data_IF_416966226161
#
_entry.id   IF_416966226161
#
_cell.length_a   1.000
_cell.length_b   1.000
_cell.length_c   1.000
_cell.angle_alpha   90.00
_cell.angle_beta   90.00
_cell.angle_gamma   90.00
#
_symmetry.space_group_name_H-M   'P 1'
#
loop_
_entity.id
_entity.type
_entity.pdbx_description
1 polymer ?
#
# COMPACT_ATOMS: atom_id res chain seq x y z
N UNK A 1 -0.64 15.92 29.21
CA UNK A 1 -1.66 16.72 28.52
C UNK A 1 -1.20 16.48 27.09
N UNK A 2 -1.67 15.15 26.38
CA UNK A 2 -1.35 14.80 25.28
C UNK A 2 -2.38 15.32 24.54
N UNK A 3 -2.58 16.88 24.12
CA UNK A 3 -4.17 16.90 23.63
C UNK A 3 -3.34 17.10 22.24
N UNK A 4 -4.10 15.99 21.49
CA UNK A 4 -3.67 15.22 19.85
C UNK A 4 -4.78 16.21 18.93
N UNK A 5 -3.78 17.22 18.88
CA UNK A 5 -4.51 18.26 17.71
C UNK A 5 -4.87 17.36 16.25
N UNK A 6 -5.78 17.24 16.09
CA UNK A 6 -6.08 16.59 14.70
C UNK A 6 -5.82 17.03 13.22
N UNK A 7 -5.18 18.74 13.43
CA UNK A 7 -4.89 19.35 12.93
C UNK A 7 -3.30 19.22 12.60
N UNK A 8 -2.64 18.68 13.66
CA UNK A 8 -1.42 18.43 13.71
C UNK A 8 -0.98 17.02 12.91
N UNK A 9 -2.25 16.01 13.45
CA UNK A 9 -1.73 14.96 12.78
C UNK A 9 -2.09 14.85 11.08
N UNK A 10 -3.11 15.83 10.63
CA UNK A 10 -3.07 16.35 9.24
C UNK A 10 -2.08 16.83 8.80
N UNK A 11 -1.72 17.79 9.52
CA UNK A 11 0.07 18.52 9.09
C UNK A 11 1.02 17.30 8.86
N UNK A 12 1.44 16.56 9.96
CA UNK A 12 2.12 15.37 10.06
C UNK A 12 1.83 14.21 8.64
N UNK A 13 0.39 13.65 8.51
CA UNK A 13 0.40 12.92 7.50
C UNK A 13 0.50 13.59 5.89
N UNK A 14 0.33 15.10 5.97
CA UNK A 14 0.40 15.72 4.67
C UNK A 14 1.85 16.42 4.47
N UNK A 15 2.55 16.19 5.10
CA UNK A 15 4.43 16.54 5.52
C UNK A 15 4.87 14.94 5.06
N UNK A 16 4.81 14.04 5.36
CA UNK A 16 5.57 12.68 4.94
C UNK A 16 4.74 12.46 3.50
N UNK A 17 3.16 12.74 2.99
CA UNK A 17 2.95 12.20 1.82
C UNK A 17 3.58 13.50 1.05
N UNK A 18 3.87 14.27 1.08
CA UNK A 18 4.26 15.03 0.55
C UNK A 18 5.83 15.10 0.35
N UNK A 19 6.56 14.55 1.52
CA UNK A 19 7.72 14.06 1.40
C UNK A 19 8.12 12.99 0.62
N UNK A 20 7.57 11.92 0.95
CA UNK A 20 7.29 11.38 0.33
C UNK A 20 7.35 11.26 -1.58
N UNK A 21 6.05 12.02 -1.79
CA UNK A 21 6.36 12.35 -3.31
C UNK A 21 7.61 13.31 -3.48
N UNK A 22 7.72 14.24 -3.24
CA UNK A 22 9.22 15.19 -3.15
C UNK A 22 10.12 14.35 -3.42
N UNK A 23 10.70 13.34 -2.70
CA UNK A 23 11.98 12.60 -2.24
C UNK A 23 12.13 11.29 -3.22
N UNK A 24 10.80 10.99 -3.85
CA UNK A 24 10.70 9.98 -4.11
C UNK A 24 10.96 9.86 -5.87
N UNK A 25 10.61 10.69 -6.74
CA UNK A 25 10.43 10.64 -7.91
C UNK A 25 12.11 10.54 -8.82
N UNK A 26 13.27 11.30 -8.66
CA UNK A 26 14.58 12.01 -9.27
C UNK A 26 15.31 10.84 -8.90
N UNK A 27 15.16 9.92 -7.73
CA UNK A 27 16.27 9.01 -7.35
C UNK A 27 15.78 8.07 -6.50
N UNK A 28 15.01 7.44 -7.09
CA UNK A 28 14.43 5.96 -6.79
C UNK A 28 15.04 5.08 -7.08
N UNK A 29 15.61 4.46 -6.01
CA UNK A 29 16.33 2.98 -7.05
C UNK A 29 15.49 2.38 -7.13
N UNK A 30 15.76 1.12 -8.18
CA UNK A 30 15.19 0.05 -9.14
C UNK A 30 14.76 -0.84 -7.49
N UNK A 31 15.77 -0.83 -6.70
CA UNK A 31 14.67 -2.09 -5.65
C UNK A 31 13.62 -1.37 -4.99
N UNK A 32 13.42 -0.28 -4.63
CA UNK A 32 12.41 0.82 -4.38
C UNK A 32 10.91 0.72 -5.28
N UNK A 33 11.87 1.02 -6.36
CA UNK A 33 10.40 0.95 -7.57
C UNK A 33 9.83 -0.46 -7.61
N UNK A 34 10.64 -1.47 -7.71
CA UNK A 34 9.96 -2.91 -8.22
C UNK A 34 9.15 -3.36 -6.56
N UNK A 35 9.64 -2.91 -5.11
CA UNK A 35 8.86 -2.83 -3.81
C UNK A 35 7.60 -1.83 -4.59
N UNK A 36 7.42 -0.93 -4.51
CA UNK A 36 6.36 0.20 -5.07
C UNK A 36 5.38 -0.68 -5.88
N UNK A 37 5.79 -0.87 -7.13
CA UNK A 37 5.09 -1.53 -8.35
C UNK A 37 3.96 -3.15 -7.86
N UNK A 38 4.97 -4.36 -7.12
CA UNK A 38 4.55 -5.55 -6.36
C UNK A 38 3.15 -5.23 -5.37
N UNK A 39 3.66 -3.72 -4.68
CA UNK A 39 2.40 -3.45 -3.89
C UNK A 39 1.39 -2.97 -4.42
N UNK A 40 1.21 -2.08 -5.45
CA UNK A 40 0.11 -1.46 -6.26
C UNK A 40 -0.11 -2.61 -7.38
N UNK A 41 0.49 -3.63 -7.88
CA UNK A 41 -0.26 -4.91 -8.51
C UNK A 41 -1.10 -5.78 -7.48
N UNK A 42 -0.65 -5.58 -6.38
CA UNK A 42 -1.87 -6.34 -4.74
C UNK A 42 -2.55 -5.27 -4.84
N UNK A 43 -3.07 -4.18 -4.61
CA UNK A 43 -3.61 -2.93 -4.48
C UNK A 43 -4.58 -3.37 -5.45
N UNK A 44 -4.52 -2.79 -6.52
CA UNK A 44 -5.17 -2.64 -7.64
C UNK A 44 -5.53 -3.92 -8.52
N UNK A 45 -4.75 -4.79 -8.47
CA UNK A 45 -5.19 -6.66 -9.03
C UNK A 45 -4.50 -6.43 -10.11
N UNK A 46 -4.44 -5.37 -11.02
CA UNK A 46 -4.34 -5.18 -12.37
C UNK A 46 -3.65 -4.01 -13.36
N UNK A 47 -3.07 -3.61 -13.76
CA UNK A 47 -2.13 -2.56 -13.72
C UNK A 47 -1.75 -2.69 -15.77
N UNK A 48 -1.09 -1.45 -16.13
CA UNK A 48 -0.41 -1.66 -17.62
C UNK A 48 1.11 -1.21 -17.27
N UNK A 49 2.16 -1.55 -17.72
CA UNK A 49 3.61 -1.32 -18.54
C UNK A 49 3.33 -0.10 -18.73
N UNK A 50 2.59 0.81 -19.58
CA UNK A 50 2.32 1.91 -19.90
C UNK A 50 2.13 3.13 -18.82
N UNK A 51 1.08 2.43 -18.02
CA UNK A 51 0.50 3.42 -16.81
C UNK A 51 1.77 3.43 -15.57
N UNK A 52 2.27 2.09 -15.44
CA UNK A 52 3.43 2.14 -14.59
C UNK A 52 4.21 2.97 -15.38
N UNK A 53 4.95 3.01 -16.28
CA UNK A 53 5.87 3.74 -17.44
C UNK A 53 5.54 5.05 -16.81
N UNK A 54 4.25 5.64 -16.85
CA UNK A 54 3.96 7.11 -16.78
C UNK A 54 3.81 7.58 -14.74
N UNK A 55 3.26 7.04 -14.31
CA UNK A 55 3.49 6.70 -12.99
C UNK A 55 4.89 7.12 -12.27
N UNK A 56 5.76 5.79 -12.46
CA UNK A 56 7.27 6.26 -11.99
C UNK A 56 8.16 7.02 -12.82
N UNK A 57 7.79 7.60 -13.74
CA UNK A 57 8.47 8.59 -14.81
C UNK A 57 9.63 8.05 -15.18
N UNK A 58 9.83 6.37 -15.83
CA UNK A 58 10.55 5.66 -16.25
C UNK A 58 10.00 5.04 -17.55
N UNK A 59 11.03 4.81 -18.82
CA UNK A 59 10.93 3.78 -19.89
C UNK A 59 9.74 2.75 -19.98
N UNK A 60 8.78 2.00 -20.64
CA UNK A 60 8.43 0.81 -20.44
C UNK A 60 9.32 0.02 -20.30
N UNK A 61 10.28 -0.20 -21.38
CA UNK A 61 11.87 -1.25 -21.50
C UNK A 61 12.41 -1.44 -19.84
N UNK A 62 12.13 -0.25 -18.85
CA UNK A 62 12.43 -0.08 -17.34
C UNK A 62 11.36 -1.01 -16.33
N UNK A 63 10.45 -0.43 -16.85
CA UNK A 63 9.07 -1.42 -15.92
C UNK A 63 9.25 -2.74 -16.49
N UNK A 64 9.54 -3.05 -17.61
CA UNK A 64 9.49 -4.14 -18.11
C UNK A 64 11.01 -5.79 -17.71
N UNK A 65 11.94 -4.63 -17.54
CA UNK A 65 13.21 -5.51 -16.65
C UNK A 65 12.55 -5.62 -15.05
N UNK A 66 11.67 -3.96 -14.38
CA UNK A 66 11.48 -4.82 -13.12
C UNK A 66 10.29 -5.81 -12.86
N UNK A 67 9.47 -5.89 -13.90
CA UNK A 67 8.82 -7.20 -14.15
C UNK A 67 9.45 -8.48 -14.06
N UNK A 68 10.42 -8.42 -15.19
CA UNK A 68 11.33 -9.41 -15.15
C UNK A 68 11.77 -10.08 -13.89
N UNK A 69 12.35 -9.25 -13.28
CA UNK A 69 12.73 -9.62 -12.00
C UNK A 69 11.75 -9.94 -10.41
N UNK A 70 10.72 -9.26 -10.82
CA UNK A 70 9.32 -9.42 -9.51
C UNK A 70 9.29 -10.59 -10.12
N UNK A 71 8.88 -10.92 -11.33
CA UNK A 71 8.60 -12.22 -11.41
C UNK A 71 9.43 -13.71 -10.95
N UNK A 72 10.29 -13.21 -10.52
CA UNK A 72 11.42 -14.85 -9.92
C UNK A 72 10.87 -14.79 -8.51
N UNK A 73 9.96 -13.70 -7.69
CA UNK A 73 9.25 -14.01 -6.77
C UNK A 73 8.35 -13.90 -6.48
N UNK A 74 7.40 -13.21 -7.19
CA UNK A 74 6.12 -13.07 -7.35
C UNK A 74 5.64 -13.98 -8.54
N UNK A 75 4.19 -14.69 -7.98
CA UNK A 75 3.18 -14.69 -9.56
C UNK A 75 2.70 -14.17 -10.32
N UNK A 76 3.57 -12.93 -10.82
CA UNK A 76 3.15 -12.12 -12.15
C UNK A 76 2.57 -12.59 -13.30
N UNK A 77 1.09 -12.30 -13.69
CA UNK A 77 0.69 -13.04 -14.89
C UNK A 77 0.80 -11.32 -15.91
N UNK A 78 0.95 -12.30 -16.82
CA UNK A 78 1.19 -11.04 -17.96
C UNK A 78 0.59 -11.59 -19.10
N UNK A 79 0.06 -10.53 -19.64
CA UNK A 79 -1.31 -10.78 -20.68
C UNK A 79 -0.86 -9.71 -21.94
N UNK A 80 -0.81 -10.33 -23.13
CA UNK A 80 -0.67 -9.23 -24.52
C UNK A 80 -2.02 -8.91 -24.69
N UNK A 81 -2.32 -7.95 -25.76
CA UNK A 81 -3.20 -7.22 -26.23
C UNK A 81 -4.56 -6.36 -25.72
N UNK A 82 -5.37 -6.35 -26.45
CA UNK A 82 -6.38 -4.62 -26.00
C UNK A 82 -6.38 -4.71 -24.53
N UNK A 83 -6.79 -6.27 -23.56
CA UNK A 83 -7.55 -6.73 -22.42
C UNK A 83 -6.16 -7.03 -21.53
N UNK A 84 -4.94 -7.09 -22.29
CA UNK A 84 -3.72 -7.29 -21.25
C UNK A 84 -3.47 -6.14 -20.25
N UNK A 85 -2.41 -6.54 -19.92
CA UNK A 85 -1.42 -6.25 -18.43
C UNK A 85 -1.16 -7.13 -17.72
N UNK A 86 -0.72 -6.12 -16.37
CA UNK A 86 0.25 -6.68 -15.08
C UNK A 86 -1.06 -7.23 -14.24
N UNK A 87 -1.28 -8.87 -14.08
CA UNK A 87 -2.05 -8.89 -12.83
C UNK A 87 -1.31 -9.92 -11.89
N UNK A 88 -1.75 -9.79 -10.90
CA UNK A 88 -1.67 -11.10 -9.55
C UNK A 88 -2.32 -12.33 -9.45
N UNK A 89 -2.32 -13.73 -9.29
CA UNK A 89 -3.84 -14.44 -9.13
C UNK A 89 -4.54 -14.03 -8.46
N UNK A 90 -5.76 -14.93 -8.70
CA UNK A 90 -6.84 -14.46 -7.59
C UNK A 90 -6.82 -15.04 -6.40
N UNK A 91 -7.03 -14.40 -5.36
CA UNK A 91 -6.47 -14.85 -3.85
C UNK A 91 -5.56 -14.84 -3.66
N UNK A 92 -4.32 -14.35 -4.72
CA UNK A 92 -3.22 -14.38 -4.04
C UNK A 92 -3.19 -13.05 -3.60
N UNK A 93 -2.12 -12.45 -2.46
CA UNK A 93 -1.61 -11.24 -1.82
C UNK A 93 -0.56 -11.39 -0.81
N UNK A 94 0.08 -10.49 -1.54
CA UNK A 94 1.71 -10.04 -0.62
C UNK A 94 1.60 -9.96 1.15
N UNK A 95 0.50 -9.56 1.42
CA UNK A 95 0.29 -9.88 2.92
C UNK A 95 -0.98 -10.68 3.23
N UNK A 96 -1.11 -11.91 3.42
CA UNK A 96 -1.79 -12.64 3.92
C UNK A 96 -2.56 -11.30 4.60
N UNK A 97 -3.88 -10.97 4.59
CA UNK A 97 -4.73 -10.72 5.95
C UNK A 97 -4.04 -10.84 7.28
N UNK A 98 -3.81 -10.43 7.94
CA UNK A 98 -3.19 -10.92 9.47
C UNK A 98 -4.68 -10.25 9.77
N UNK A 99 -5.57 -10.84 10.39
CA UNK A 99 -6.47 -10.49 11.59
C UNK A 99 -6.31 -10.96 12.63
N UNK A 100 -6.89 -9.56 13.20
CA UNK A 100 -6.81 -9.80 14.61
C UNK A 100 -7.57 -10.84 15.35
N UNK A 101 -6.93 -11.34 16.24
CA UNK A 101 -7.86 -12.76 17.13
C UNK A 101 -8.99 -11.89 17.97
N UNK A 102 -10.05 -12.66 18.05
CA UNK A 102 -11.26 -12.16 18.60
C UNK A 102 -11.04 -11.83 20.10
N UNK A 103 -9.68 -12.13 21.04
CA UNK A 103 -9.13 -11.48 21.92
C UNK A 103 -8.51 -9.98 21.61
N UNK A 104 -7.45 -9.92 20.56
CA UNK A 104 -7.13 -8.39 20.83
C UNK A 104 -8.27 -7.58 20.01
N UNK A 105 -9.11 -7.80 19.28
CA UNK A 105 -10.25 -7.30 19.02
C UNK A 105 -10.80 -6.71 20.40
N UNK A 106 -11.62 -7.08 20.83
CA UNK A 106 -11.96 -7.39 22.12
C UNK A 106 -11.18 -6.21 23.36
N UNK A 107 -10.21 -6.35 23.54
CA UNK A 107 -9.29 -5.84 23.70
C UNK A 107 -9.13 -4.27 23.48
N UNK A 108 -9.41 -3.74 21.90
CA UNK A 108 -8.96 -2.70 21.48
C UNK A 108 -10.58 -2.30 21.64
N UNK A 109 -11.73 -2.85 21.39
CA UNK A 109 -13.33 -2.32 22.10
C UNK A 109 -13.01 -1.90 23.23
N UNK A 110 -12.65 -2.81 24.64
CA UNK A 110 -12.71 -2.01 25.69
C UNK A 110 -11.38 -1.06 25.88
N UNK A 111 -10.25 -0.65 25.12
CA UNK A 111 -9.59 0.64 25.35
C UNK A 111 -10.16 1.37 24.90
N UNK A 112 -11.06 1.51 23.57
CA UNK A 112 -11.98 2.85 22.83
C UNK A 112 -12.54 3.33 24.40
N UNK A 113 -13.02 2.54 25.33
CA UNK A 113 -13.85 3.11 26.49
C UNK A 113 -12.79 4.58 27.07
N UNK A 114 -11.36 4.80 27.18
CA UNK A 114 -10.45 5.02 28.28
C UNK A 114 -8.92 6.13 27.50
N UNK A 115 -9.88 6.11 25.77
CA UNK A 115 -9.20 6.80 24.96
C UNK A 115 -9.99 7.67 24.02
N UNK A 116 -9.00 9.28 24.15
CA UNK A 116 -9.98 10.50 23.81
C UNK A 116 -10.34 10.30 22.12
N UNK A 117 -11.42 11.00 21.71
CA UNK A 117 -11.96 10.53 20.86
C UNK A 117 -11.13 10.45 19.13
N UNK A 118 -10.05 11.37 19.54
CA UNK A 118 -9.48 11.92 18.13
C UNK A 118 -8.40 10.39 17.93
N UNK A 119 -8.31 9.46 19.10
CA UNK A 119 -7.60 8.01 19.05
C UNK A 119 -8.51 7.54 18.61
N UNK A 120 -10.11 7.20 19.59
CA UNK A 120 -10.85 6.67 19.02
C UNK A 120 -11.16 6.25 17.50
N UNK A 121 -11.20 7.19 17.02
CA UNK A 121 -11.73 6.98 15.55
C UNK A 121 -10.40 6.35 14.92
N UNK A 122 -9.26 6.53 15.08
CA UNK A 122 -8.55 5.50 14.25
C UNK A 122 -7.87 3.99 15.03
N UNK A 123 -8.21 3.91 16.18
CA UNK A 123 -8.74 2.75 16.68
C UNK A 123 -9.91 1.90 15.91
N UNK A 124 -11.06 2.76 16.08
CA UNK A 124 -12.11 1.63 15.45
C UNK A 124 -12.02 1.71 13.99
N UNK A 125 -11.19 2.45 12.80
CA UNK A 125 -10.74 2.53 11.39
C UNK A 125 -9.97 0.89 11.57
N UNK A 126 -9.13 0.71 12.60
CA UNK A 126 -8.17 -0.84 12.69
C UNK A 126 -8.74 -1.87 12.88
N UNK A 127 -10.14 -1.71 14.31
CA UNK A 127 -11.00 -2.74 14.30
C UNK A 127 -11.66 -2.84 12.65
N UNK A 128 -12.00 -2.03 12.30
CA UNK A 128 -12.83 -2.07 11.10
C UNK A 128 -11.89 -3.39 10.02
N UNK A 129 -10.97 -2.74 9.32
CA UNK A 129 -9.79 -3.16 8.67
C UNK A 129 -9.02 -4.42 8.99
N UNK A 130 -8.98 -4.78 10.27
CA UNK A 130 -8.51 -6.15 11.01
C UNK A 130 -9.05 -6.78 11.42
N UNK A 131 -10.24 -6.55 12.39
CA UNK A 131 -11.34 -7.38 12.79
C UNK A 131 -12.12 -8.29 12.00
N UNK A 132 -12.28 -9.73 12.34
CA UNK A 132 -13.50 -10.67 11.73
C UNK A 132 -14.29 -10.16 12.01
#
# INVERSE_FOLDING_TARGET
DLKFNSAKVAGYLRYYKCKANSEGISKMTSNERQKKIIRLLDKRRKDTMEHLSIEFHVSTDTISRDIATLNEDYPIKIARGRNGGLSLPDGYHLFKKMYMTPVQALALHRALLYVPDEIKKILETILTDFAW
#
